data_IF_873251415572
#
_entry.id   IF_873251415572
#
_cell.length_a   1.000
_cell.length_b   1.000
_cell.length_c   1.000
_cell.angle_alpha   90.00
_cell.angle_beta   90.00
_cell.angle_gamma   90.00
#
_symmetry.space_group_name_H-M   'P 1'
#
loop_
_entity.id
_entity.type
_entity.pdbx_description
1 polymer ?
#
# COMPACT_ATOMS: atom_id res chain seq x y z
N UNK A 1 -1.08 -19.80 9.40
CA UNK A 1 -0.54 -18.26 9.45
C UNK A 1 -0.80 -17.96 10.85
N UNK A 2 0.49 -17.40 11.49
CA UNK A 2 0.15 -16.85 12.91
C UNK A 2 -0.57 -15.58 13.37
N UNK A 3 -1.31 -15.41 14.68
CA UNK A 3 -1.87 -14.29 15.09
C UNK A 3 -0.76 -12.72 14.18
N UNK A 4 0.55 -12.86 14.94
CA UNK A 4 1.12 -11.67 15.02
C UNK A 4 1.75 -11.29 13.30
N UNK A 5 1.45 -12.63 12.18
CA UNK A 5 1.82 -12.27 10.80
C UNK A 5 0.04 -11.96 10.18
N UNK A 6 -1.03 -11.67 10.91
CA UNK A 6 -1.81 -11.11 10.22
C UNK A 6 -2.00 -9.99 10.87
N UNK A 7 -1.63 -9.60 12.18
CA UNK A 7 -1.44 -7.99 12.40
C UNK A 7 -0.79 -7.06 11.80
N UNK A 8 0.61 -7.51 11.26
CA UNK A 8 1.38 -7.45 10.11
C UNK A 8 0.63 -7.38 9.14
N UNK A 9 -0.02 -8.04 8.63
CA UNK A 9 -0.75 -7.88 6.94
C UNK A 9 -1.92 -6.51 7.21
N UNK A 10 -2.42 -6.54 8.39
CA UNK A 10 -3.15 -5.67 8.85
C UNK A 10 -2.59 -4.27 8.83
N UNK A 11 -1.84 -4.15 9.40
CA UNK A 11 -0.68 -2.45 9.31
C UNK A 11 -0.52 -2.22 7.97
N UNK A 12 0.06 -3.34 7.41
CA UNK A 12 0.33 -2.98 5.66
C UNK A 12 -0.71 -2.52 4.99
N UNK A 13 -1.99 -3.39 4.95
CA UNK A 13 -3.17 -2.92 4.43
C UNK A 13 -3.37 -1.41 4.72
N UNK A 14 -3.31 -1.06 6.25
CA UNK A 14 -4.17 -0.11 6.88
C UNK A 14 -3.03 1.03 6.61
N UNK A 15 -1.88 0.84 6.56
CA UNK A 15 -0.85 2.16 6.38
C UNK A 15 -1.35 3.27 5.30
N UNK A 16 -1.43 3.28 4.19
CA UNK A 16 -2.01 4.29 3.16
C UNK A 16 -3.28 4.98 3.91
N UNK A 17 -4.04 4.35 4.29
CA UNK A 17 -5.12 5.08 4.96
C UNK A 17 -4.52 6.09 6.16
N UNK A 18 -4.00 5.49 6.87
CA UNK A 18 -3.06 6.32 8.61
C UNK A 18 -2.63 7.35 7.78
N UNK A 19 -1.59 7.39 6.97
CA UNK A 19 -1.34 8.27 6.27
C UNK A 19 -2.43 9.62 5.41
N UNK A 20 -3.39 8.74 4.54
CA UNK A 20 -4.16 10.05 4.02
C UNK A 20 -4.91 10.58 4.89
N UNK A 21 -5.53 9.72 5.96
CA UNK A 21 -6.06 10.57 7.32
C UNK A 21 -5.22 11.65 8.07
N UNK A 22 -3.77 11.33 8.44
CA UNK A 22 -2.88 12.00 8.94
C UNK A 22 -3.12 13.42 8.04
N UNK A 23 -2.90 13.24 6.75
CA UNK A 23 -3.24 14.40 5.70
C UNK A 23 -4.34 15.35 6.08
N UNK A 24 -5.61 15.05 7.07
CA UNK A 24 -6.80 15.82 7.45
C UNK A 24 -6.48 17.40 7.09
N UNK A 25 -4.97 17.76 7.62
CA UNK A 25 -4.74 18.97 8.21
C UNK A 25 -4.68 19.60 6.37
N UNK A 26 -4.95 19.40 5.47
CA UNK A 26 -4.31 19.67 4.17
C UNK A 26 -5.81 20.53 3.91
N UNK A 27 -5.50 21.68 3.37
CA UNK A 27 -6.74 22.76 2.25
C UNK A 27 -7.84 21.66 1.79
N UNK A 28 -8.65 21.89 1.84
CA UNK A 28 -9.69 21.06 1.22
C UNK A 28 -9.35 21.08 -0.64
N UNK A 29 -8.84 21.72 -1.10
CA UNK A 29 -7.86 21.81 -2.23
C UNK A 29 -6.63 21.48 -2.32
N UNK A 30 -6.08 20.55 -3.21
CA UNK A 30 -4.71 19.75 -3.29
C UNK A 30 -4.66 19.68 -4.77
N UNK A 31 -3.05 19.91 -5.13
CA UNK A 31 -2.76 19.72 -6.23
C UNK A 31 -2.84 17.94 -6.29
N UNK A 32 -3.29 17.23 -7.02
CA UNK A 32 -3.74 15.77 -7.56
C UNK A 32 -3.06 15.29 -8.84
N UNK A 33 -2.47 16.00 -9.50
CA UNK A 33 -1.28 15.47 -10.55
C UNK A 33 -0.57 17.00 -10.92
N UNK A 34 0.83 16.03 -11.24
CA UNK A 34 1.87 17.29 -11.54
C UNK A 34 2.53 16.96 -12.56
N UNK A 35 2.75 17.37 -14.07
CA UNK A 35 2.56 17.76 -15.29
C UNK A 35 4.30 17.17 -15.24
N UNK A 36 4.52 16.80 -16.47
CA UNK A 36 5.82 15.82 -16.40
C UNK A 36 6.71 17.11 -16.64
N UNK A 37 6.34 18.68 -17.04
CA UNK A 37 7.23 19.99 -16.79
C UNK A 37 7.24 19.57 -15.31
N UNK A 38 6.88 19.62 -14.04
CA UNK A 38 6.46 19.84 -13.02
C UNK A 38 5.24 20.93 -12.10
N UNK A 39 4.71 21.32 -13.52
CA UNK A 39 3.57 22.12 -13.05
C UNK A 39 1.96 21.57 -12.49
N UNK A 40 1.33 21.93 -11.68
CA UNK A 40 0.10 21.43 -11.31
C UNK A 40 -0.98 21.84 -12.16
N UNK A 41 -1.06 20.92 -12.98
CA UNK A 41 -2.32 20.89 -14.34
C UNK A 41 -3.82 19.57 -13.51
N UNK A 42 -3.93 19.90 -12.63
CA UNK A 42 -5.41 19.09 -11.88
C UNK A 42 -5.04 19.52 -10.03
N UNK A 43 -6.31 19.96 -9.50
CA UNK A 43 -6.74 19.61 -8.41
C UNK A 43 -7.96 19.24 -7.95
N UNK A 44 -7.85 18.48 -7.18
CA UNK A 44 -9.15 18.01 -6.39
C UNK A 44 -9.30 17.75 -5.24
N UNK A 45 -9.58 17.21 -4.39
CA UNK A 45 -10.36 17.11 -3.25
C UNK A 45 -9.24 16.50 -2.02
N UNK A 46 -8.79 16.99 -0.80
CA UNK A 46 -8.14 15.97 -0.22
C UNK A 46 -8.94 14.90 0.26
N UNK A 47 -9.97 14.56 0.22
CA UNK A 47 -10.94 13.39 0.14
C UNK A 47 -10.48 12.08 -0.68
N UNK A 48 -10.10 12.71 -1.87
CA UNK A 48 -9.61 11.65 -3.10
C UNK A 48 -8.63 11.05 -2.77
N UNK A 49 -7.67 11.12 -1.44
CA UNK A 49 -6.56 10.32 -1.32
C UNK A 49 -7.20 9.18 -0.32
N UNK A 50 -8.46 9.28 -0.53
CA UNK A 50 -8.96 8.16 0.79
C UNK A 50 -9.86 7.24 -0.05
N UNK A 51 -9.71 6.88 -1.35
CA UNK A 51 -10.26 6.16 -2.79
C UNK A 51 -8.92 5.50 -2.96
N UNK A 52 -7.79 6.92 -3.16
CA UNK A 52 -6.29 6.36 -3.63
C UNK A 52 -5.70 5.55 -2.77
N UNK A 53 -5.37 5.80 -1.07
CA UNK A 53 -5.41 5.38 -0.57
C UNK A 53 -5.88 3.27 0.02
N UNK A 54 -7.28 3.11 -0.70
CA UNK A 54 -7.92 1.77 -1.11
C UNK A 54 -7.75 1.27 -2.15
N UNK A 55 -7.01 1.87 -3.10
CA UNK A 55 -6.41 0.95 -4.38
C UNK A 55 -5.12 0.50 -3.87
N UNK A 56 -4.37 1.26 -3.63
CA UNK A 56 -2.88 1.28 -2.81
C UNK A 56 -3.21 0.01 -1.99
N UNK A 57 -4.46 -0.17 -1.00
CA UNK A 57 -3.91 -1.59 0.06
C UNK A 57 -4.02 -2.79 -1.10
N UNK A 58 -4.98 -2.81 -1.90
CA UNK A 58 -5.09 -4.07 -2.38
C UNK A 58 -4.07 -5.01 -2.84
N UNK A 59 -3.59 -4.63 -3.58
CA UNK A 59 -1.86 -5.55 -3.39
C UNK A 59 -1.59 -6.48 -2.13
N UNK A 60 -1.03 -5.35 -0.97
CA UNK A 60 -0.74 -5.88 0.11
C UNK A 60 -2.03 -6.62 0.60
N UNK A 61 -3.28 -6.86 -0.02
CA UNK A 61 -4.41 -7.34 0.69
C UNK A 61 -4.22 -8.82 -0.67
N UNK A 62 -4.01 -8.85 -1.39
CA UNK A 62 -3.43 -9.85 -2.04
C UNK A 62 -2.55 -10.69 -1.72
N UNK A 63 -1.67 -10.04 -1.55
CA UNK A 63 -0.40 -10.78 -0.76
C UNK A 63 -0.39 -11.82 0.19
N UNK A 64 -1.39 -10.97 1.46
CA UNK A 64 -1.77 -11.69 2.72
C UNK A 64 -2.38 -12.66 2.25
N UNK A 65 -3.52 -13.00 1.62
CA UNK A 65 -4.27 -13.82 1.10
C UNK A 65 -3.54 -14.87 0.85
N UNK A 66 -2.83 -15.04 -0.39
CA UNK A 66 -1.97 -15.67 -1.03
C UNK A 66 -0.94 -15.99 0.08
N UNK A 67 -0.66 -15.25 0.47
CA UNK A 67 0.54 -15.53 2.05
C UNK A 67 -0.24 -16.65 3.17
N UNK A 68 -1.30 -16.58 3.62
CA UNK A 68 -2.38 -17.11 4.48
C UNK A 68 -2.69 -18.91 3.79
N UNK A 69 -2.75 -18.98 2.16
CA UNK A 69 -2.93 -20.18 1.61
C UNK A 69 -1.56 -20.84 1.21
N UNK A 70 -0.15 -19.99 1.38
CA UNK A 70 0.81 -20.71 1.17
C UNK A 70 0.89 -22.08 0.94
N UNK A 71 0.58 -22.97 2.23
CA UNK A 71 0.59 -24.53 2.63
C UNK A 71 -0.27 -25.15 1.49
N UNK A 72 -1.19 -24.57 1.07
CA UNK A 72 -2.27 -24.82 -0.01
C UNK A 72 -1.42 -25.06 -0.96
N UNK A 73 -1.41 -23.48 -1.40
CA UNK A 73 -0.20 -23.45 -2.65
C UNK A 73 0.61 -24.68 -3.25
N UNK A 74 1.65 -24.86 -2.18
CA UNK A 74 2.61 -25.54 -1.93
C UNK A 74 2.14 -26.82 -2.33
N UNK A 75 1.28 -27.31 -1.53
CA UNK A 75 0.46 -29.24 -1.59
C UNK A 75 -0.14 -29.09 -2.78
N UNK A 76 -0.67 -28.36 -4.07
CA UNK A 76 -0.84 -28.48 -5.31
C UNK A 76 -0.04 -28.02 -6.13
N UNK A 77 1.17 -27.65 -5.87
CA UNK A 77 2.42 -27.80 -6.76
C UNK A 77 2.30 -26.59 -7.27
N UNK A 78 1.88 -25.66 -7.14
CA UNK A 78 1.83 -24.55 -7.48
C UNK A 78 3.10 -23.05 -7.22
N UNK A 79 3.55 -23.96 -6.52
CA UNK A 79 5.15 -22.82 -6.02
C UNK A 79 6.34 -23.73 -6.36
N UNK A 80 7.19 -22.62 -7.53
CA UNK A 80 8.34 -22.98 -7.75
C UNK A 80 9.44 -21.93 -7.38
N UNK A 81 10.91 -22.68 -7.38
CA UNK A 81 11.84 -21.80 -6.47
C UNK A 81 11.85 -21.43 -5.49
N UNK A 82 11.02 -21.76 -4.07
CA UNK A 82 11.22 -21.91 -3.02
C UNK A 82 10.52 -23.25 -2.20
N UNK A 83 11.80 -23.25 -1.12
CA UNK A 83 11.57 -24.52 -0.77
C UNK A 83 11.17 -24.88 0.08
N UNK A 84 10.01 -23.49 0.87
CA UNK A 84 8.72 -24.40 1.91
C UNK A 84 8.14 -23.29 1.55
N UNK A 85 6.77 -23.15 2.39
CA UNK A 85 5.48 -22.62 2.62
C UNK A 85 5.61 -21.49 3.65
N UNK A 86 6.74 -21.85 4.33
CA UNK A 86 7.53 -20.67 5.51
C UNK A 86 7.87 -19.48 4.24
N UNK A 87 9.64 -20.18 3.76
CA UNK A 87 9.82 -19.25 2.52
C UNK A 87 9.00 -18.37 2.07
N UNK A 88 7.89 -18.88 1.65
CA UNK A 88 7.27 -17.93 0.64
C UNK A 88 6.32 -16.94 1.58
N UNK A 89 5.72 -17.23 2.93
CA UNK A 89 5.58 -16.05 3.29
C UNK A 89 6.60 -15.12 3.96
N UNK A 90 7.39 -15.63 3.87
CA UNK A 90 8.82 -14.32 4.76
C UNK A 90 8.58 -13.28 3.60
N UNK A 91 8.65 -14.35 1.91
CA UNK A 91 9.05 -13.20 0.59
C UNK A 91 7.66 -12.51 0.98
N UNK A 92 6.51 -12.78 0.66
CA UNK A 92 5.45 -11.98 0.66
C UNK A 92 5.66 -11.23 1.63
N UNK A 93 5.70 -11.35 2.76
CA UNK A 93 6.17 -10.03 4.04
C UNK A 93 7.10 -9.11 3.33
N UNK A 94 8.23 -9.09 2.90
CA UNK A 94 8.98 -8.42 2.35
C UNK A 94 8.49 -7.50 1.33
N UNK A 95 7.62 -8.43 0.17
CA UNK A 95 7.47 -7.80 -0.79
C UNK A 95 6.30 -6.43 -0.33
N UNK A 96 5.39 -6.89 0.72
CA UNK A 96 4.77 -6.28 1.02
C UNK A 96 4.97 -4.73 2.09
N UNK A 97 5.92 -4.95 2.37
CA UNK A 97 6.92 -3.79 3.32
C UNK A 97 7.25 -3.15 2.19
N UNK A 98 8.26 -3.90 1.02
CA UNK A 98 8.36 -2.94 0.24
C UNK A 98 7.15 -2.04 0.01
N UNK A 99 6.54 -2.71 -0.99
CA UNK A 99 5.13 -1.70 -1.21
C UNK A 99 4.43 -0.96 -0.45
N UNK A 100 4.16 -0.83 0.85
CA UNK A 100 3.86 -0.55 1.59
C UNK A 100 4.67 1.05 1.74
N UNK A 101 5.92 1.09 1.89
CA UNK A 101 7.17 2.24 1.75
C UNK A 101 6.64 3.16 0.25
N UNK A 102 6.74 2.42 -0.66
CA UNK A 102 6.22 3.33 -2.11
C UNK A 102 4.81 3.66 -1.80
N UNK A 103 4.17 2.90 -1.22
CA UNK A 103 2.73 3.74 -1.49
C UNK A 103 2.47 5.04 -0.12
N UNK A 104 3.26 4.61 1.01
CA UNK A 104 2.87 5.67 1.67
C UNK A 104 3.74 6.76 1.25
N UNK A 105 4.93 7.02 0.30
CA UNK A 105 5.64 7.37 -0.57
C UNK A 105 4.61 8.44 -0.90
N UNK A 106 4.33 7.71 -1.96
CA UNK A 106 3.03 8.19 -2.93
C UNK A 106 1.84 9.07 -2.32
N UNK A 107 1.42 8.48 -0.79
CA UNK A 107 0.11 9.65 -0.29
C UNK A 107 0.95 10.79 0.35
N UNK A 108 2.31 10.44 1.06
CA UNK A 108 2.95 11.96 1.54
C UNK A 108 3.05 13.08 -0.03
N UNK A 109 3.46 12.30 -1.44
CA UNK A 109 3.97 13.66 -2.23
C UNK A 109 2.54 14.16 -2.48
N UNK A 110 1.39 13.99 -2.68
CA UNK A 110 0.22 14.36 -2.38
C UNK A 110 0.46 15.46 -0.88
N UNK A 111 0.75 15.40 0.18
CA UNK A 111 0.59 16.67 0.79
C UNK A 111 1.82 17.14 0.96
N UNK A 112 3.13 17.30 0.10
CA UNK A 112 4.08 18.69 -0.17
C UNK A 112 3.23 19.30 -1.72
N UNK A 113 2.64 18.96 -2.34
CA UNK A 113 1.62 19.56 -3.64
C UNK A 113 0.91 20.84 -2.84
N UNK A 114 0.34 20.19 -1.16
CA UNK A 114 -0.75 21.51 -0.62
C UNK A 114 0.14 22.60 -0.30
N UNK A 115 1.78 22.17 -0.33
CA UNK A 115 2.20 23.59 0.09
C UNK A 115 3.54 24.41 -0.70
N UNK A 116 3.10 24.10 -1.80
CA UNK A 116 3.57 24.82 -2.85
C UNK A 116 2.63 25.97 -3.37
N UNK A 117 1.65 25.55 -2.97
CA UNK A 117 0.90 26.86 -3.38
C UNK A 117 0.83 28.15 -2.19
#
# INVERSE_FOLDING_TARGET
>A
MKAWEWAVWLALCIAPFAVAAALGSLPDTIAMHVGIDGTIDRYGSKYDLLPIAGLLALPNLALALVSWKAEALFARGLVHGIDSPRNLRTLFLVLGMIETVIYVGIVLSFGRGALSG
#
